data_IF_060707362045
#
_entry.id   IF_060707362045
#
_cell.length_a   1.000
_cell.length_b   1.000
_cell.length_c   1.000
_cell.angle_alpha   90.00
_cell.angle_beta   90.00
_cell.angle_gamma   90.00
#
_symmetry.space_group_name_H-M   'P 1'
#
loop_
_entity.id
_entity.type
_entity.pdbx_description
1 polymer ?
#
# COMPACT_ATOMS: atom_id res chain seq x y z
N UNK A 1 -29.07 1.72 -24.51
CA UNK A 1 -27.98 0.80 -24.62
C UNK A 1 -26.70 0.89 -23.82
N UNK A 2 -26.23 1.48 -22.40
CA UNK A 2 -25.71 0.43 -22.23
C UNK A 2 -24.29 0.72 -21.86
N UNK A 3 -23.76 1.97 -21.32
CA UNK A 3 -22.22 1.53 -21.22
C UNK A 3 -21.74 2.65 -19.84
N UNK A 4 -22.29 2.18 -18.52
CA UNK A 4 -22.00 2.90 -17.64
C UNK A 4 -20.32 1.99 -17.08
N UNK A 5 -19.48 2.06 -17.60
CA UNK A 5 -18.37 1.70 -17.39
C UNK A 5 -17.87 2.17 -15.97
N UNK A 6 -17.84 0.39 -14.98
CA UNK A 6 -17.99 0.90 -13.66
C UNK A 6 -16.16 1.19 -13.54
N UNK A 7 -15.67 2.29 -13.10
CA UNK A 7 -14.37 2.88 -13.32
C UNK A 7 -13.84 1.67 -12.06
N UNK A 8 -13.24 0.30 -12.85
CA UNK A 8 -12.10 -0.23 -11.90
C UNK A 8 -10.95 0.05 -11.89
N UNK A 9 -10.54 2.09 -11.44
CA UNK A 9 -9.79 2.67 -10.81
C UNK A 9 -10.51 3.06 -9.74
N UNK A 10 -10.42 2.37 -7.80
CA UNK A 10 -10.89 3.03 -7.32
C UNK A 10 -9.58 3.93 -7.18
N UNK A 11 -9.15 5.56 -7.73
CA UNK A 11 -8.38 6.37 -7.12
C UNK A 11 -8.39 6.56 -5.49
N UNK A 12 -8.15 6.09 -4.71
CA UNK A 12 -8.20 5.98 -3.59
C UNK A 12 -7.06 7.48 -3.61
N UNK A 13 -7.24 7.87 -2.76
CA UNK A 13 -6.00 9.40 -2.76
C UNK A 13 -5.12 8.82 -1.72
N UNK A 14 -5.64 7.61 -0.40
CA UNK A 14 -4.79 7.17 0.04
C UNK A 14 -4.17 6.16 -0.80
N UNK A 15 -4.19 5.43 -1.40
CA UNK A 15 -2.95 4.75 -2.47
C UNK A 15 -1.72 5.61 -2.79
N UNK A 16 -2.44 6.95 -3.33
CA UNK A 16 -1.14 7.38 -4.02
C UNK A 16 -0.73 7.74 -2.71
N UNK A 17 -0.85 7.77 -1.90
CA UNK A 17 -0.03 8.26 -0.49
C UNK A 17 0.83 7.18 -0.01
N UNK A 18 0.08 5.58 0.41
CA UNK A 18 0.84 4.98 0.81
C UNK A 18 1.79 4.57 -0.32
N UNK A 19 1.44 4.42 -1.91
CA UNK A 19 2.89 4.12 -2.83
C UNK A 19 4.19 5.11 -2.17
N UNK A 20 3.68 6.23 -2.22
CA UNK A 20 4.38 7.75 -2.15
C UNK A 20 5.28 7.50 -0.74
N UNK A 21 4.71 7.44 0.00
CA UNK A 21 5.16 7.20 1.39
C UNK A 21 5.86 5.74 1.22
N UNK A 22 6.02 4.82 0.91
CA UNK A 22 6.45 3.69 0.31
C UNK A 22 7.69 4.00 0.13
N UNK A 23 7.74 4.47 -1.17
CA UNK A 23 8.67 5.39 -2.39
C UNK A 23 9.78 5.82 -1.36
N UNK A 24 9.22 6.57 -0.76
CA UNK A 24 10.34 7.53 0.10
C UNK A 24 11.08 7.10 0.98
N UNK A 25 10.45 5.85 1.84
CA UNK A 25 11.03 5.06 2.92
C UNK A 25 12.04 4.40 2.17
N UNK A 26 11.98 3.83 0.80
CA UNK A 26 12.55 2.63 0.51
C UNK A 26 14.06 3.83 -0.31
N UNK A 27 13.54 4.87 -0.83
CA UNK A 27 14.72 5.97 -1.24
C UNK A 27 15.51 6.17 0.20
N UNK A 28 15.23 6.53 1.30
CA UNK A 28 15.81 6.67 2.23
C UNK A 28 16.12 5.75 2.78
N UNK A 29 15.80 4.41 2.70
CA UNK A 29 16.76 3.64 2.97
C UNK A 29 17.97 3.13 2.13
N UNK A 30 17.50 3.29 1.45
CA UNK A 30 18.94 3.04 -0.19
C UNK A 30 19.99 3.95 0.25
N UNK A 31 19.38 5.23 0.32
CA UNK A 31 20.65 6.20 0.42
C UNK A 31 21.56 6.20 1.77
N UNK A 32 20.50 5.86 3.29
CA UNK A 32 21.19 5.81 4.19
C UNK A 32 22.31 4.54 3.89
N UNK A 33 21.47 3.37 3.57
CA UNK A 33 22.53 2.45 2.92
C UNK A 33 23.73 2.83 2.18
N UNK A 34 23.64 3.08 1.43
CA UNK A 34 24.79 3.76 0.27
C UNK A 34 25.87 4.43 1.51
N UNK A 35 25.48 5.49 1.91
CA UNK A 35 26.01 6.25 2.98
C UNK A 35 27.05 5.24 4.27
N UNK A 36 25.90 4.63 4.48
CA UNK A 36 26.85 3.44 5.41
C UNK A 36 27.93 2.84 5.03
N UNK A 37 27.56 1.96 3.60
CA UNK A 37 28.41 1.49 3.14
C UNK A 37 29.84 2.09 2.61
N UNK A 38 29.64 3.26 2.45
CA UNK A 38 30.84 4.63 1.74
C UNK A 38 31.56 4.46 3.16
N UNK A 39 31.01 4.68 4.32
CA UNK A 39 31.52 4.78 5.00
C UNK A 39 32.53 3.82 5.33
N UNK A 40 31.73 2.65 5.63
CA UNK A 40 32.63 1.55 6.23
C UNK A 40 33.87 1.16 4.96
N UNK A 41 33.72 1.38 4.21
CA UNK A 41 34.90 1.18 2.87
C UNK A 41 35.88 2.20 2.99
N UNK A 42 35.14 3.61 3.64
CA UNK A 42 36.33 5.08 3.59
C UNK A 42 37.08 4.56 4.80
N UNK A 43 36.68 4.44 5.97
CA UNK A 43 36.99 4.46 7.69
C UNK A 43 37.75 2.75 7.54
N UNK A 44 37.17 1.53 7.25
CA UNK A 44 37.87 0.35 7.48
C UNK A 44 38.39 -0.38 6.63
N UNK A 45 38.44 0.28 5.50
CA UNK A 45 39.16 -0.08 3.79
C UNK A 45 40.01 0.34 3.75
N UNK A 46 40.55 1.58 2.61
CA UNK A 46 41.37 1.95 1.82
C UNK A 46 41.21 3.20 1.85
N UNK A 47 41.63 4.31 3.27
CA UNK A 47 41.25 5.43 3.03
C UNK A 47 42.26 6.06 1.93
N UNK A 48 43.28 6.01 1.31
CA UNK A 48 44.14 6.44 0.44
C UNK A 48 43.94 6.74 -0.80
N UNK A 49 42.53 5.95 -1.18
CA UNK A 49 41.60 5.76 -2.71
C UNK A 49 41.06 7.30 -2.96
N UNK A 50 41.02 7.41 -4.06
CA UNK A 50 39.86 8.63 -4.57
C UNK A 50 38.53 8.40 -4.57
N UNK A 51 37.76 9.22 -4.01
CA UNK A 51 35.95 8.79 -3.90
C UNK A 51 35.42 8.20 -5.18
N UNK A 52 36.37 8.67 -6.09
CA UNK A 52 35.16 7.70 -7.65
C UNK A 52 35.94 6.50 -7.85
N UNK A 53 37.01 5.93 -6.72
CA UNK A 53 37.73 4.72 -6.30
C UNK A 53 37.17 3.87 -6.21
N UNK A 54 36.07 4.49 -4.82
CA UNK A 54 35.15 4.08 -3.67
C UNK A 54 34.23 3.70 -4.20
N UNK A 55 33.24 4.68 -4.91
CA UNK A 55 32.17 4.04 -5.66
C UNK A 55 31.52 2.73 -6.48
N UNK A 56 33.48 2.90 -7.72
CA UNK A 56 33.68 1.54 -8.54
C UNK A 56 34.08 0.17 -7.34
N UNK A 57 34.68 0.30 -6.49
CA UNK A 57 34.26 -1.07 -5.71
C UNK A 57 33.25 -1.41 -4.70
N UNK A 58 32.84 -0.18 -4.55
CA UNK A 58 31.00 -0.25 -3.66
C UNK A 58 30.43 -0.74 -4.79
N UNK A 59 30.45 -0.34 -6.40
CA UNK A 59 29.57 -1.15 -7.30
C UNK A 59 29.91 -2.35 -7.74
N UNK A 60 31.21 -3.00 -7.52
CA UNK A 60 31.53 -3.76 -8.01
C UNK A 60 31.40 -5.48 -6.84
N UNK A 61 31.29 -4.53 -5.41
CA UNK A 61 31.14 -5.36 -4.25
C UNK A 61 29.49 -5.62 -4.12
N UNK A 62 28.41 -4.48 -4.53
CA UNK A 62 27.13 -4.83 -4.40
C UNK A 62 26.47 -4.22 -5.25
N UNK A 63 26.54 -4.09 -6.31
CA UNK A 63 25.51 -4.10 -7.59
C UNK A 63 24.54 -5.05 -7.48
N UNK A 64 24.83 -6.20 -7.39
CA UNK A 64 23.87 -7.40 -7.30
C UNK A 64 22.88 -7.49 -6.09
N UNK A 65 23.24 -6.76 -4.54
CA UNK A 65 22.09 -6.80 -4.14
C UNK A 65 21.12 -5.24 -4.34
N UNK A 66 22.23 -4.59 -4.97
CA UNK A 66 21.31 -3.42 -5.94
C UNK A 66 20.21 -3.71 -6.84
N UNK A 67 20.47 -4.62 -7.64
CA UNK A 67 19.38 -5.13 -8.33
C UNK A 67 18.49 -6.38 -7.74
N UNK A 68 18.90 -6.84 -6.88
CA UNK A 68 18.00 -7.40 -6.21
C UNK A 68 16.92 -6.80 -5.39
N UNK A 69 16.94 -5.65 -4.64
CA UNK A 69 16.90 -4.28 -4.20
C UNK A 69 15.61 -4.03 -5.01
N UNK A 70 16.21 -3.37 -6.56
CA UNK A 70 15.36 -3.16 -7.47
C UNK A 70 14.46 -3.94 -7.80
N UNK A 71 14.68 -5.07 -7.82
CA UNK A 71 13.54 -6.17 -8.36
C UNK A 71 12.68 -6.81 -7.27
N UNK A 72 12.72 -6.26 -6.12
CA UNK A 72 11.78 -6.72 -4.94
C UNK A 72 11.08 -5.78 -4.53
N UNK A 73 10.91 -4.33 -4.93
CA UNK A 73 10.53 -3.00 -5.14
C UNK A 73 8.82 -3.08 -5.76
N UNK A 74 8.73 -3.32 -7.00
CA UNK A 74 7.44 -3.89 -7.66
C UNK A 74 6.58 -4.66 -6.68
N UNK A 75 7.40 -5.94 -6.39
CA UNK A 75 6.26 -7.05 -5.58
C UNK A 75 5.83 -6.73 -4.23
N UNK A 76 6.57 -5.40 -3.41
CA UNK A 76 5.98 -4.77 -2.88
C UNK A 76 5.19 -3.62 -2.39
N UNK A 77 5.60 -3.11 -3.35
CA UNK A 77 4.77 -2.39 -4.04
C UNK A 77 3.24 -2.96 -4.53
N UNK A 78 3.03 -4.13 -5.41
CA UNK A 78 2.22 -4.36 -5.62
C UNK A 78 1.52 -5.40 -4.48
N UNK A 79 1.91 -5.88 -3.34
CA UNK A 79 1.44 -6.50 -2.26
C UNK A 79 1.00 -5.26 -1.31
N UNK A 80 1.54 -4.40 -1.10
CA UNK A 80 0.79 -3.27 -0.25
C UNK A 80 0.12 -2.59 -1.11
N UNK A 81 -0.20 -2.60 -2.44
CA UNK A 81 -1.44 -2.26 -3.01
C UNK A 81 -2.59 -3.27 -2.95
N UNK A 82 -2.24 -4.77 -2.93
CA UNK A 82 -3.04 -5.68 -2.92
C UNK A 82 -3.73 -5.43 -1.63
N UNK A 83 -2.86 -5.33 -0.70
CA UNK A 83 -4.01 -5.34 0.74
C UNK A 83 -4.73 -4.02 0.70
N UNK A 84 -4.01 -2.94 0.35
CA UNK A 84 -5.37 -1.58 0.35
C UNK A 84 -6.36 -1.57 0.04
N UNK A 85 -6.36 -2.15 -1.46
CA UNK A 85 -7.92 -2.73 -2.26
C UNK A 85 -8.56 -3.45 -1.16
N UNK A 86 -8.03 -4.78 -0.81
CA UNK A 86 -9.29 -5.57 0.39
C UNK A 86 -9.42 -4.38 1.51
N UNK A 87 -9.16 -3.40 1.46
CA UNK A 87 -9.29 -2.50 3.11
C UNK A 87 -10.02 -1.21 1.68
N UNK A 88 -9.55 -0.65 0.75
CA UNK A 88 -10.71 0.13 0.15
C UNK A 88 -12.25 -0.42 -0.27
N UNK A 89 -12.31 -1.29 -0.82
CA UNK A 89 -13.63 -2.18 -0.99
C UNK A 89 -14.86 -2.13 -0.27
N UNK A 90 -14.24 -2.71 0.90
CA UNK A 90 -15.56 -2.55 1.84
C UNK A 90 -16.34 -1.14 2.30
N UNK A 91 -15.27 -0.90 2.57
CA UNK A 91 -15.54 0.52 3.20
C UNK A 91 -16.13 1.62 2.44
N UNK A 92 -16.11 1.76 1.26
CA UNK A 92 -16.97 2.13 0.06
C UNK A 92 -18.67 1.63 -0.14
N UNK A 93 -18.34 0.52 -0.08
CA UNK A 93 -20.14 -0.49 0.26
C UNK A 93 -20.35 -0.13 1.75
N UNK A 94 -19.74 0.04 2.80
CA UNK A 94 -20.80 0.28 3.76
C UNK A 94 -20.88 1.97 3.54
N UNK A 95 -20.08 2.89 3.30
CA UNK A 95 -20.62 4.17 2.68
C UNK A 95 -21.26 4.43 2.53
N UNK A 96 -21.76 3.80 1.36
CA UNK A 96 -22.76 3.61 0.53
C UNK A 96 -24.02 3.13 1.62
N UNK A 97 -24.07 2.19 2.35
CA UNK A 97 -25.33 1.66 3.11
C UNK A 97 -25.72 3.02 4.03
N UNK A 98 -25.09 3.40 5.21
CA UNK A 98 -24.84 4.55 5.40
C UNK A 98 -25.50 5.46 4.81
N UNK A 99 -25.36 5.99 3.74
CA UNK A 99 -26.08 6.95 3.13
C UNK A 99 -27.56 6.74 2.51
N UNK A 100 -27.52 5.47 2.19
CA UNK A 100 -29.13 5.05 2.25
C UNK A 100 -29.41 5.58 3.33
N UNK A 101 -29.89 4.10 3.90
CA UNK A 101 -30.62 4.50 5.41
C UNK A 101 -30.64 5.67 6.26
N UNK A 102 -29.57 6.48 5.29
CA UNK A 102 -29.78 7.85 6.26
C UNK A 102 -31.14 8.67 5.92
N UNK A 103 -30.71 8.31 4.29
CA UNK A 103 -32.51 8.10 3.05
C UNK A 103 -33.49 8.28 3.53
N UNK A 104 -33.41 6.87 4.42
CA UNK A 104 -34.68 6.43 4.63
C UNK A 104 -35.02 4.52 3.82
N UNK A 105 -34.00 4.68 2.59
CA UNK A 105 -34.28 3.20 1.83
C UNK A 105 -33.90 2.41 2.37
N UNK A 106 -34.16 1.14 2.15
CA UNK A 106 -33.91 -0.08 1.76
C UNK A 106 -32.67 -0.53 1.61
N UNK A 107 -32.11 -0.92 2.71
CA UNK A 107 -30.35 -1.23 2.31
C UNK A 107 -30.63 -2.58 2.39
N UNK A 108 -29.58 -3.59 1.14
CA UNK A 108 -29.97 -4.42 1.15
C UNK A 108 -28.55 -5.35 2.19
N UNK A 109 -28.88 -6.44 2.69
CA UNK A 109 -27.51 -6.77 3.75
C UNK A 109 -26.20 -7.00 2.89
N UNK A 110 -25.25 -6.18 3.34
CA UNK A 110 -23.91 -5.79 3.38
C UNK A 110 -23.14 -7.09 3.46
N UNK A 111 -22.71 -8.06 2.67
CA UNK A 111 -21.87 -9.08 2.79
C UNK A 111 -20.47 -9.30 2.47
N UNK A 112 -19.59 -9.15 3.51
CA UNK A 112 -17.98 -8.82 2.87
C UNK A 112 -17.96 -10.97 2.56
N UNK A 113 -16.39 -10.41 1.66
CA UNK A 113 -15.43 -11.90 1.58
C UNK A 113 -15.15 -12.55 2.81
N UNK A 114 -15.21 -14.21 2.26
CA UNK A 114 -15.00 -14.74 4.15
C UNK A 114 -12.70 -14.10 4.03
N UNK A 115 -12.87 -14.13 5.26
CA UNK A 115 -11.11 -13.83 5.14
C UNK A 115 -10.99 -12.40 5.64
N UNK A 116 -11.86 -11.25 4.78
CA UNK A 116 -11.33 -10.19 5.25
C UNK A 116 -11.95 -9.53 6.47
N UNK A 117 -10.91 -8.43 7.55
CA UNK A 117 -11.20 -7.80 8.66
C UNK A 117 -12.56 -7.36 8.94
N UNK A 118 -13.22 -7.31 7.63
CA UNK A 118 -14.54 -6.57 8.37
C UNK A 118 -16.07 -7.16 8.15
N UNK A 119 -15.42 -8.69 8.27
CA UNK A 119 -16.89 -9.35 8.79
C UNK A 119 -17.79 -9.00 9.90
N UNK A 120 -17.21 -8.95 11.10
CA UNK A 120 -17.93 -7.87 12.40
C UNK A 120 -18.68 -6.80 11.93
N UNK A 121 -18.08 -6.15 11.22
CA UNK A 121 -18.35 -5.01 10.86
C UNK A 121 -20.00 -4.58 9.95
N UNK A 122 -19.52 -5.51 8.66
CA UNK A 122 -20.84 -5.81 8.32
C UNK A 122 -22.02 -6.55 9.20
N UNK A 123 -21.86 -7.40 9.72
CA UNK A 123 -23.17 -7.82 10.75
C UNK A 123 -23.53 -6.64 11.75
N UNK A 124 -22.53 -5.65 12.33
CA UNK A 124 -23.23 -4.96 12.92
C UNK A 124 -23.59 -3.90 12.28
N UNK A 125 -23.85 -3.37 10.96
CA UNK A 125 -24.29 -2.43 9.99
C UNK A 125 -25.70 -3.11 10.01
N UNK A 126 -25.60 -4.67 9.42
CA UNK A 126 -26.85 -5.62 9.16
C UNK A 126 -27.92 -5.25 10.59
N UNK A 127 -27.50 -5.27 11.47
CA UNK A 127 -28.09 -5.36 12.69
C UNK A 127 -28.76 -3.61 12.96
N UNK A 128 -28.18 -2.94 12.99
CA UNK A 128 -28.57 -1.52 13.08
C UNK A 128 -29.84 -1.11 12.04
N UNK A 129 -29.46 -1.65 10.21
CA UNK A 129 -30.08 -1.32 9.30
C UNK A 129 -31.49 -2.35 9.29
N UNK A 130 -31.72 -3.47 9.97
CA UNK A 130 -32.66 -4.09 10.58
C UNK A 130 -33.63 -3.22 11.52
N UNK A 131 -32.83 -2.92 12.86
CA UNK A 131 -33.38 -2.12 13.28
C UNK A 131 -34.58 -0.44 13.38
N UNK A 132 -33.77 0.31 12.54
CA UNK A 132 -34.15 1.38 11.36
C UNK A 132 -35.26 1.01 10.74
N UNK A 133 -35.64 0.09 10.15
CA UNK A 133 -36.57 -0.40 9.21
C UNK A 133 -37.85 -1.24 9.96
N UNK A 134 -37.91 -1.34 11.48
CA UNK A 134 -38.56 -2.05 12.06
C UNK A 134 -39.62 -1.03 13.17
N UNK A 135 -39.03 0.52 12.75
CA UNK A 135 -39.33 1.71 13.74
C UNK A 135 -39.82 2.55 12.59
#
# INVERSE_FOLDING_TARGET
MTNKRSRYYVDCPVQRSLVKRLLLHWVGFALLSAVCLFASEYFLGTPHLSIGAHVLILWNKYCFFIFLMLAVLPVFVYDTLKISNRFAGPIKRLQRGIHQLAQGETVDRLEFRDGDFWKKLSEDFNQVAARCHKG
#
